data_IF_783021743676
#
_entry.id   IF_783021743676
#
_cell.length_a   1.000
_cell.length_b   1.000
_cell.length_c   1.000
_cell.angle_alpha   90.00
_cell.angle_beta   90.00
_cell.angle_gamma   90.00
#
_symmetry.space_group_name_H-M   'P 1'
#
loop_
_entity.id
_entity.type
_entity.pdbx_description
1 polymer ?
#
# COMPACT_ATOMS: atom_id res chain seq x y z
N UNK A 1 -21.46 -8.82 25.76
CA UNK A 1 -20.82 -9.60 27.54
C UNK A 1 -19.04 -10.12 27.15
N UNK A 2 -19.01 -10.80 26.29
CA UNK A 2 -17.74 -11.62 25.89
C UNK A 2 -16.25 -10.31 26.51
N UNK A 3 -16.67 -9.12 26.22
CA UNK A 3 -15.68 -7.95 25.95
C UNK A 3 -15.19 -7.44 27.37
N UNK A 4 -15.81 -7.81 28.52
CA UNK A 4 -15.31 -7.39 30.00
C UNK A 4 -14.74 -8.75 30.31
N UNK A 5 -13.41 -9.29 30.08
CA UNK A 5 -12.69 -10.13 29.79
C UNK A 5 -11.26 -9.55 29.70
N UNK A 6 -11.28 -8.64 29.17
CA UNK A 6 -10.02 -7.52 28.36
C UNK A 6 -9.89 -6.74 29.12
N UNK A 7 -8.33 -6.38 29.47
CA UNK A 7 -8.32 -5.01 30.21
C UNK A 7 -8.25 -3.71 29.02
N UNK A 8 -8.37 -3.92 27.72
CA UNK A 8 -8.70 -3.07 26.95
C UNK A 8 -9.32 -3.24 25.88
N UNK A 9 -9.93 -2.50 24.86
CA UNK A 9 -10.18 -3.46 23.53
C UNK A 9 -10.00 -1.74 22.21
N UNK A 10 -9.27 -2.24 21.27
CA UNK A 10 -8.88 -1.38 20.70
C UNK A 10 -9.50 -2.03 19.35
N UNK A 11 -9.96 -0.68 18.38
CA UNK A 11 -10.12 -1.42 17.15
C UNK A 11 -9.60 -0.62 15.81
N UNK A 12 -8.82 -1.47 14.97
CA UNK A 12 -8.50 -0.83 13.38
C UNK A 12 -9.77 -0.51 12.34
N UNK A 13 -9.75 0.18 12.23
CA UNK A 13 -11.24 0.17 10.45
C UNK A 13 -9.84 0.55 9.59
N UNK A 14 -9.97 -0.31 8.30
CA UNK A 14 -9.43 -0.52 7.20
C UNK A 14 -10.15 -0.15 6.21
N UNK A 15 -11.47 0.07 6.49
CA UNK A 15 -12.61 0.97 4.88
C UNK A 15 -12.93 2.01 6.06
N UNK A 16 -12.48 2.84 6.33
CA UNK A 16 -13.05 3.65 7.29
C UNK A 16 -13.84 5.27 6.31
N UNK A 17 -13.59 5.44 5.27
CA UNK A 17 -13.75 6.12 4.89
C UNK A 17 -15.12 6.22 4.45
N UNK A 18 -15.93 4.69 4.42
CA UNK A 18 -17.37 5.08 4.92
C UNK A 18 -18.36 4.98 6.11
N UNK A 19 -17.68 6.73 6.22
CA UNK A 19 -18.02 7.30 7.14
C UNK A 19 -20.26 7.42 7.46
N UNK A 20 -20.94 7.17 6.47
CA UNK A 20 -21.87 7.07 6.67
C UNK A 20 -22.67 5.42 6.70
N UNK A 21 -22.08 4.38 7.40
CA UNK A 21 -21.87 3.61 7.61
C UNK A 21 -21.12 2.90 8.83
N UNK A 22 -20.77 4.10 9.69
CA UNK A 22 -20.13 3.65 11.55
C UNK A 22 -20.73 3.21 11.99
N UNK A 23 -20.63 1.62 12.60
CA UNK A 23 -21.52 1.28 13.67
C UNK A 23 -21.36 1.51 14.57
N UNK A 24 -22.48 1.31 15.58
CA UNK A 24 -23.13 2.18 16.72
C UNK A 24 -22.39 1.60 17.64
N UNK A 25 -21.31 0.33 17.39
CA UNK A 25 -20.33 -0.14 18.93
C UNK A 25 -19.44 0.77 18.41
N UNK A 26 -19.11 1.62 17.33
CA UNK A 26 -17.92 2.55 16.92
C UNK A 26 -18.19 3.74 18.14
N UNK A 27 -19.38 4.02 18.23
CA UNK A 27 -19.99 5.22 19.05
C UNK A 27 -19.74 5.46 20.17
N UNK A 28 -20.17 3.53 20.99
CA UNK A 28 -20.13 3.51 22.69
C UNK A 28 -19.04 3.07 23.22
N UNK A 29 -18.97 3.09 24.34
CA UNK A 29 -17.61 2.76 24.69
C UNK A 29 -16.93 1.52 25.10
N UNK A 30 -17.62 0.53 24.12
CA UNK A 30 -16.83 -0.55 24.23
C UNK A 30 -15.30 -1.02 23.69
N UNK A 31 -15.24 0.15 22.59
CA UNK A 31 -13.43 0.43 22.54
C UNK A 31 -12.91 1.36 23.29
N UNK A 32 -11.83 1.48 23.74
CA UNK A 32 -10.93 2.37 24.45
C UNK A 32 -10.39 3.39 23.20
N UNK A 33 -10.22 2.38 22.13
CA UNK A 33 -9.56 3.28 21.14
C UNK A 33 -10.19 2.92 19.80
N UNK A 34 -10.13 3.71 18.70
CA UNK A 34 -10.44 3.35 17.39
C UNK A 34 -9.38 4.00 16.30
N UNK A 35 -8.93 3.27 15.48
CA UNK A 35 -7.99 3.67 14.51
C UNK A 35 -8.99 3.79 13.17
N UNK A 36 -8.52 4.60 12.53
CA UNK A 36 -9.00 5.15 11.12
C UNK A 36 -7.50 4.65 9.95
N UNK A 37 -8.12 4.59 8.93
CA UNK A 37 -6.83 4.22 7.95
C UNK A 37 -6.20 5.31 7.30
N UNK A 38 -7.09 6.48 7.33
CA UNK A 38 -6.73 7.98 6.46
C UNK A 38 -7.12 8.83 7.49
N UNK A 39 -6.08 9.85 7.39
CA UNK A 39 -6.11 11.27 8.45
C UNK A 39 -7.36 12.02 8.10
N UNK A 40 -7.92 11.94 6.89
CA UNK A 40 -9.11 12.82 6.47
C UNK A 40 -10.46 11.78 6.88
N UNK A 41 -10.29 11.01 7.56
CA UNK A 41 -11.25 10.36 7.79
C UNK A 41 -11.75 10.84 9.88
N UNK A 42 -10.41 11.66 10.19
CA UNK A 42 -10.63 11.33 11.66
C UNK A 42 -12.44 12.38 12.03
N UNK A 43 -12.01 13.64 11.15
CA UNK A 43 -13.43 14.54 11.33
C UNK A 43 -14.77 13.91 11.05
N UNK A 44 -14.68 13.18 10.36
CA UNK A 44 -15.88 12.65 9.74
C UNK A 44 -16.31 11.63 11.20
N UNK A 45 -15.00 11.16 11.62
CA UNK A 45 -15.53 9.93 12.44
C UNK A 45 -15.44 10.41 13.92
N UNK A 46 -14.88 11.90 14.12
CA UNK A 46 -15.00 12.62 15.33
C UNK A 46 -16.67 12.99 14.97
N UNK A 47 -16.94 13.47 14.11
CA UNK A 47 -18.41 14.27 13.83
C UNK A 47 -19.31 13.15 13.87
N UNK A 48 -19.55 11.78 14.01
CA UNK A 48 -20.18 10.73 13.75
C UNK A 48 -20.43 10.47 15.45
N UNK A 49 -19.67 11.44 16.05
CA UNK A 49 -19.82 10.89 17.89
C UNK A 49 -18.67 9.40 18.02
N UNK A 50 -17.46 9.51 17.11
CA UNK A 50 -16.26 8.23 17.82
C UNK A 50 -15.48 9.30 18.94
N UNK A 51 -15.23 8.59 19.39
CA UNK A 51 -14.46 9.44 21.07
C UNK A 51 -12.61 9.73 20.16
N UNK A 52 -11.88 10.94 19.82
CA UNK A 52 -10.77 10.71 19.34
C UNK A 52 -10.28 9.21 18.55
N UNK A 53 -10.94 9.25 17.54
CA UNK A 53 -10.12 8.45 16.62
C UNK A 53 -8.68 8.38 16.44
N UNK A 54 -7.56 7.84 16.19
CA UNK A 54 -6.38 7.87 16.01
C UNK A 54 -6.40 7.01 14.46
N UNK A 55 -5.11 7.34 14.10
CA UNK A 55 -4.93 7.15 12.30
C UNK A 55 -4.00 6.11 12.35
N UNK A 56 -4.17 4.49 11.59
CA UNK A 56 -3.25 3.90 11.35
C UNK A 56 -3.03 3.33 10.15
N UNK A 57 -2.06 4.04 9.44
CA UNK A 57 -2.13 3.89 7.89
C UNK A 57 -1.91 2.50 7.53
N UNK A 58 -2.34 2.15 6.12
CA UNK A 58 -1.78 0.39 5.70
C UNK A 58 0.05 0.70 5.94
N UNK A 59 0.53 -0.60 6.36
CA UNK A 59 1.61 -0.37 6.23
C UNK A 59 2.18 -1.96 5.10
N UNK A 60 3.42 -2.16 5.35
CA UNK A 60 4.25 -3.73 4.72
C UNK A 60 5.05 -4.35 5.45
N UNK A 61 5.15 -5.40 5.47
CA UNK A 61 6.50 -6.37 6.21
C UNK A 61 7.69 -5.87 5.12
N UNK A 62 8.30 -5.06 5.77
CA UNK A 62 9.70 -4.50 4.58
C UNK A 62 10.70 -5.01 5.39
N UNK A 63 10.85 -5.24 6.66
CA UNK A 63 11.80 -5.96 7.42
C UNK A 63 11.82 -7.38 7.67
N UNK A 64 11.40 -8.07 7.54
CA UNK A 64 11.64 -9.53 7.47
C UNK A 64 11.93 -9.50 6.37
N UNK A 65 12.37 -8.96 5.08
CA UNK A 65 12.55 -10.05 3.83
C UNK A 65 13.56 -8.56 3.77
N UNK A 66 13.92 -7.72 4.49
CA UNK A 66 15.11 -6.26 3.55
C UNK A 66 15.98 -7.03 2.96
N UNK A 67 16.99 -7.65 3.41
CA UNK A 67 18.31 -8.15 2.42
C UNK A 67 17.48 -9.08 1.71
N UNK A 68 17.14 -9.71 1.25
CA UNK A 68 15.97 -10.86 0.57
C UNK A 68 15.82 -9.74 -0.89
N UNK A 69 15.11 -9.23 0.05
CA UNK A 69 14.39 -7.88 -1.38
C UNK A 69 15.89 -7.57 -1.80
N UNK A 70 16.44 -6.77 -1.25
CA UNK A 70 17.44 -5.93 -1.71
C UNK A 70 18.85 -6.81 -2.54
N UNK A 71 19.00 -8.23 -2.47
CA UNK A 71 19.33 -9.54 -3.33
C UNK A 71 18.91 -9.44 -4.46
N UNK A 72 17.48 -9.34 -4.88
CA UNK A 72 16.92 -9.86 -5.40
C UNK A 72 16.49 -8.97 -6.80
N UNK A 73 17.23 -7.64 -6.37
CA UNK A 73 17.31 -6.48 -7.12
C UNK A 73 17.60 -6.27 -8.93
N UNK A 74 18.67 -7.26 -8.66
CA UNK A 74 19.37 -7.27 -9.84
C UNK A 74 18.55 -8.78 -10.89
N UNK A 75 17.69 -9.04 -10.33
CA UNK A 75 17.38 -10.00 -10.87
C UNK A 75 15.62 -9.70 -12.05
N UNK A 76 15.24 -8.65 -11.48
CA UNK A 76 13.98 -8.26 -11.88
C UNK A 76 13.80 -8.10 -13.37
N UNK A 77 12.82 -9.14 -13.81
CA UNK A 77 12.91 -9.69 -15.03
C UNK A 77 11.64 -8.92 -15.86
N UNK A 78 10.47 -8.14 -15.14
CA UNK A 78 8.86 -7.95 -15.43
C UNK A 78 9.19 -6.60 -15.25
N UNK A 79 8.92 -5.60 -17.13
CA UNK A 79 8.63 -4.23 -16.79
C UNK A 79 7.75 -3.73 -15.86
N UNK A 80 6.21 -4.53 -16.31
CA UNK A 80 5.31 -4.14 -15.55
C UNK A 80 3.99 -4.97 -15.55
N UNK A 81 4.19 -5.13 -14.00
CA UNK A 81 2.68 -6.16 -12.97
C UNK A 81 1.14 -5.32 -13.00
N UNK A 82 0.72 -5.98 -13.52
CA UNK A 82 -0.80 -5.38 -12.78
C UNK A 82 -1.59 -6.54 -11.51
N UNK A 83 -1.91 -5.17 -10.96
CA UNK A 83 -2.40 -5.46 -9.90
C UNK A 83 -3.66 -5.05 -9.40
N UNK A 84 -4.75 -5.30 -9.35
CA UNK A 84 -6.26 -5.08 -8.92
C UNK A 84 -6.75 -4.55 -9.86
N UNK A 85 -7.95 -3.74 -9.76
CA UNK A 85 -8.52 -2.95 -10.79
C UNK A 85 -7.74 -1.87 -11.37
N UNK A 86 -8.48 -1.76 -12.49
CA UNK A 86 -7.79 -0.88 -13.81
C UNK A 86 -9.24 -0.17 -14.28
N UNK A 87 -8.78 1.00 -14.94
CA UNK A 87 -9.77 2.24 -15.38
C UNK A 87 -10.04 1.34 -17.04
N UNK A 88 -11.23 1.75 -17.69
CA UNK A 88 -11.80 1.06 -18.89
C UNK A 88 -10.35 0.53 -19.68
N UNK A 89 -9.29 1.92 -19.90
CA UNK A 89 -8.70 2.01 -20.85
C UNK A 89 -7.07 0.59 -20.20
N UNK A 90 -7.15 0.24 -19.23
CA UNK A 90 -6.93 -0.88 -19.44
C UNK A 90 -7.44 -2.00 -18.39
N UNK A 91 -8.99 -2.10 -18.65
CA UNK A 91 -9.49 -3.29 -17.94
C UNK A 91 -8.88 -4.75 -18.95
N UNK A 92 -8.96 -4.94 -20.05
CA UNK A 92 -8.83 -6.11 -20.97
C UNK A 92 -6.70 -6.03 -20.62
N UNK A 93 -6.49 -7.07 -20.19
CA UNK A 93 -5.34 -7.52 -19.64
C UNK A 93 -4.59 -8.06 -21.34
N UNK A 94 -5.52 -8.81 -22.14
CA UNK A 94 -4.58 -9.50 -22.99
C UNK A 94 -4.77 -7.97 -24.04
N UNK A 95 -5.44 -6.57 -24.45
CA UNK A 95 -5.20 -5.78 -25.08
C UNK A 95 -4.01 -4.80 -24.71
N UNK A 96 -3.92 -4.95 -23.50
CA UNK A 96 -3.01 -4.31 -22.42
C UNK A 96 -1.68 -4.79 -22.85
N UNK A 97 -1.42 -5.97 -22.82
CA UNK A 97 -0.23 -7.01 -23.16
C UNK A 97 0.23 -6.77 -24.31
N UNK A 98 -0.73 -6.81 -25.15
CA UNK A 98 -0.86 -6.51 -26.95
C UNK A 98 0.20 -4.63 -27.15
N UNK A 99 -0.49 -4.07 -26.61
CA UNK A 99 -0.20 -2.69 -26.59
C UNK A 99 1.56 -2.43 -26.10
N UNK A 100 1.56 -3.13 -24.88
CA UNK A 100 2.90 -3.20 -23.97
C UNK A 100 3.64 -3.85 -24.60
N UNK A 101 3.91 -5.04 -25.45
CA UNK A 101 4.98 -5.53 -26.48
C UNK A 101 5.13 -4.72 -27.49
N UNK A 102 4.00 -3.61 -28.09
CA UNK A 102 4.37 -3.19 -29.08
C UNK A 102 5.18 -2.08 -28.74
N UNK A 103 5.21 -1.36 -27.75
CA UNK A 103 6.01 -0.90 -26.60
C UNK A 103 7.34 -0.64 -26.25
N UNK A 104 7.50 -2.14 -26.55
CA UNK A 104 9.03 -2.96 -25.99
C UNK A 104 8.75 -3.62 -24.27
N UNK A 105 7.48 -3.40 -23.55
CA UNK A 105 7.51 -3.78 -22.36
C UNK A 105 7.27 -4.94 -22.56
N UNK A 106 7.67 -5.99 -21.58
CA UNK A 106 7.19 -7.46 -20.61
C UNK A 106 6.18 -6.56 -19.79
N UNK A 107 5.07 -7.00 -19.71
CA UNK A 107 4.10 -7.26 -18.83
C UNK A 107 3.55 -8.54 -18.40
N UNK A 108 3.52 -8.55 -17.10
CA UNK A 108 2.65 -9.38 -16.41
C UNK A 108 1.26 -8.98 -15.95
N UNK A 109 0.08 -9.51 -16.21
CA UNK A 109 -1.23 -9.79 -15.96
C UNK A 109 -1.31 -10.02 -14.51
N UNK A 110 -2.75 -10.08 -13.96
CA UNK A 110 -2.68 -10.46 -12.29
C UNK A 110 -2.33 -11.89 -12.23
N UNK A 111 -1.85 -11.91 -11.08
CA UNK A 111 -1.16 -12.85 -10.29
C UNK A 111 -2.09 -13.73 -10.10
N UNK A 112 -1.99 -15.53 -10.13
CA UNK A 112 -3.00 -16.27 -9.99
C UNK A 112 -3.29 -16.53 -8.36
N UNK A 113 -4.78 -16.39 -8.27
CA UNK A 113 -5.00 -16.61 -6.84
C UNK A 113 -4.64 -18.40 -6.85
N UNK A 114 -3.93 -18.39 -5.62
CA UNK A 114 -4.17 -20.17 -4.90
C UNK A 114 -4.84 -20.57 -4.54
N UNK A 115 -4.62 -22.02 -3.93
CA UNK A 115 -5.70 -22.89 -3.30
C UNK A 115 -6.20 -21.78 -1.98
N UNK A 116 -5.52 -21.05 -1.40
CA UNK A 116 -5.47 -20.40 -0.15
C UNK A 116 -5.08 -18.98 -0.23
N UNK A 117 -5.43 -17.68 1.02
CA UNK A 117 -4.59 -16.83 0.96
C UNK A 117 -3.61 -16.99 0.97
N UNK A 118 -2.70 -17.74 1.57
CA UNK A 118 -1.46 -17.93 2.25
C UNK A 118 -0.88 -17.92 0.00
N UNK A 119 -1.29 -19.23 -0.22
CA UNK A 119 -0.69 -19.25 -1.49
C UNK A 119 -0.78 -17.99 -2.31
N UNK A 120 -1.63 -17.50 -2.68
CA UNK A 120 -2.27 -16.50 -2.71
C UNK A 120 -1.36 -15.36 -2.41
N UNK A 121 -0.94 -14.78 -1.63
CA UNK A 121 0.10 -13.54 -0.45
C UNK A 121 1.25 -14.13 -1.56
N UNK A 122 1.70 -15.43 -1.71
CA UNK A 122 3.14 -15.43 -2.24
C UNK A 122 3.14 -15.45 -3.64
N UNK A 123 1.94 -15.88 -4.49
CA UNK A 123 2.04 -15.83 -5.85
C UNK A 123 2.22 -13.98 -6.34
N UNK A 124 1.51 -13.32 -5.17
CA UNK A 124 1.71 -11.81 -5.13
C UNK A 124 2.95 -11.31 -5.04
N UNK A 125 3.52 -11.79 -3.76
CA UNK A 125 4.54 -11.50 -3.43
C UNK A 125 6.50 -11.70 -4.84
N UNK A 126 6.51 -13.33 -5.31
CA UNK A 126 6.61 -13.62 -6.00
C UNK A 126 6.68 -12.70 -7.37
N UNK A 127 5.71 -12.27 -7.81
CA UNK A 127 5.61 -11.17 -9.36
C UNK A 127 5.87 -10.16 -8.50
N UNK A 128 5.60 -9.56 -7.59
CA UNK A 128 6.33 -8.20 -6.87
C UNK A 128 8.03 -8.28 -7.26
N UNK A 129 8.45 -9.35 -6.82
CA UNK A 129 9.79 -9.62 -6.65
C UNK A 129 10.71 -9.50 -8.36
N UNK A 130 9.67 -9.95 -9.05
CA UNK A 130 10.37 -9.74 -10.63
C UNK A 130 10.12 -8.32 -11.23
N UNK A 131 9.01 -7.40 -10.80
CA UNK A 131 9.00 -6.44 -11.22
C UNK A 131 9.46 -5.42 -10.86
N UNK A 132 9.67 -4.21 -12.31
CA UNK A 132 10.37 -2.89 -11.99
C UNK A 132 9.24 -1.83 -11.68
N UNK A 133 7.95 -2.20 -12.48
CA UNK A 133 6.97 -1.35 -11.76
C UNK A 133 5.55 -1.97 -11.63
N UNK A 134 4.63 -1.45 -11.25
CA UNK A 134 3.28 -2.06 -10.87
C UNK A 134 2.12 -1.43 -11.16
N UNK A 135 1.57 -1.87 -12.19
CA UNK A 135 0.36 -0.92 -12.59
C UNK A 135 -0.83 -0.83 -11.89
N UNK A 136 -1.23 0.61 -10.95
CA UNK A 136 -2.39 0.45 -10.23
C UNK A 136 -2.69 2.20 -9.98
N UNK A 137 -4.49 2.12 -9.61
CA UNK A 137 -4.78 3.24 -10.26
C UNK A 137 -5.70 3.38 -8.89
N UNK A 138 -6.28 4.38 -8.58
CA UNK A 138 -6.96 5.29 -7.33
C UNK A 138 -8.22 4.70 -7.82
N UNK A 139 -9.05 4.65 -6.95
CA UNK A 139 -11.00 4.09 -6.95
C UNK A 139 -11.28 5.36 -7.55
N UNK A 140 -10.91 6.64 -7.62
CA UNK A 140 -11.24 7.80 -8.59
C UNK A 140 -11.46 7.74 -10.14
N UNK A 141 -10.39 6.75 -10.57
CA UNK A 141 -10.36 7.07 -11.92
C UNK A 141 -10.65 5.08 -12.08
N UNK A 142 -10.14 4.37 -11.50
CA UNK A 142 -11.17 3.13 -11.55
C UNK A 142 -12.12 2.50 -10.22
N UNK A 143 -13.22 3.11 -10.56
CA UNK A 143 -14.63 2.84 -9.42
C UNK A 143 -15.24 1.51 -10.11
N UNK A 144 -15.77 1.01 -8.34
CA UNK A 144 -16.64 0.09 -8.79
C UNK A 144 -17.46 0.21 -7.76
N UNK A 145 -18.84 -0.64 -7.52
CA UNK A 145 -20.10 -0.35 -6.96
C UNK A 145 -19.61 -1.05 -5.60
N UNK A 146 -18.88 -1.41 -5.22
CA UNK A 146 -18.52 -1.64 -3.76
C UNK A 146 -17.21 -0.37 -3.46
N UNK A 147 -16.71 0.39 -4.35
CA UNK A 147 -15.48 1.34 -4.16
C UNK A 147 -16.42 2.63 -3.10
N UNK A 148 -15.92 3.47 -2.77
CA UNK A 148 -16.36 4.98 -2.09
C UNK A 148 -16.42 5.64 -3.76
N UNK A 149 -17.93 6.55 -3.75
CA UNK A 149 -17.89 7.13 -5.10
C UNK A 149 -16.82 8.08 -4.79
N UNK A 150 -16.75 9.32 -3.99
CA UNK A 150 -15.86 10.78 -3.83
C UNK A 150 -14.93 10.17 -2.84
N UNK A 151 -14.58 9.28 -2.06
CA UNK A 151 -13.22 9.50 -1.26
C UNK A 151 -12.11 8.50 -1.89
N UNK A 152 -11.06 8.47 -2.10
CA UNK A 152 -9.66 7.51 -2.36
C UNK A 152 -8.92 6.94 -1.04
N UNK A 153 -8.39 6.29 -1.19
CA UNK A 153 -7.78 5.97 -0.06
C UNK A 153 -5.93 4.83 -0.69
N UNK A 154 -4.96 4.60 0.06
CA UNK A 154 -3.98 4.05 -0.26
C UNK A 154 -4.25 2.34 0.09
N UNK A 155 -4.01 1.72 -0.28
CA UNK A 155 -4.30 -0.05 0.15
C UNK A 155 -3.05 -1.06 0.20
N UNK A 156 -2.87 -1.83 0.65
CA UNK A 156 -1.38 -3.06 0.76
C UNK A 156 -1.33 -3.19 -1.11
N UNK A 157 -1.82 -2.99 -1.70
CA UNK A 157 -0.82 -3.21 -3.13
C UNK A 157 0.17 -2.10 -3.51
N UNK A 158 -0.20 -1.09 -2.77
CA UNK A 158 0.82 -0.27 -2.96
C UNK A 158 2.12 -0.04 -1.84
N UNK A 159 1.67 -0.15 -0.26
CA UNK A 159 2.26 -0.62 0.18
C UNK A 159 3.48 -1.96 0.16
N UNK A 160 3.08 -2.83 -0.53
CA UNK A 160 3.69 -4.21 -0.54
C UNK A 160 4.52 -3.96 -1.73
N UNK A 161 3.82 -3.10 -3.35
CA UNK A 161 4.97 -2.90 -4.31
C UNK A 161 6.37 -2.07 -3.88
N UNK A 162 5.94 -0.85 -2.95
CA UNK A 162 7.10 0.11 -2.78
C UNK A 162 8.16 -0.91 -1.88
N UNK A 163 7.66 -1.67 -0.93
CA UNK A 163 8.38 -2.51 0.17
C UNK A 163 9.51 -3.56 -0.82
N UNK A 164 8.87 -3.84 -2.16
CA UNK A 164 9.39 -4.89 -2.67
C UNK A 164 10.40 -4.36 -3.96
N UNK A 165 10.60 -2.65 -3.52
CA UNK A 165 11.23 -2.06 -4.36
C UNK A 165 10.64 -1.80 -5.93
N UNK A 166 9.69 -2.20 -5.86
CA UNK A 166 8.75 -1.36 -7.07
C UNK A 166 7.86 -0.36 -6.99
N UNK A 167 8.26 0.38 -7.85
CA UNK A 167 7.97 1.79 -8.53
C UNK A 167 6.39 1.71 -9.03
N UNK A 168 5.34 2.41 -8.09
CA UNK A 168 4.35 2.44 -8.70
C UNK A 168 3.75 3.34 -9.73
N UNK A 169 3.11 2.68 -10.75
CA UNK A 169 2.11 3.55 -12.14
C UNK A 169 1.12 3.08 -12.45
N UNK A 170 0.63 4.87 -12.30
CA UNK A 170 -1.10 5.13 -12.37
C UNK A 170 -1.34 6.18 -12.14
N UNK A 171 -2.96 5.99 -10.82
CA UNK A 171 -3.06 6.92 -10.76
C UNK A 171 -2.66 6.88 -9.30
N UNK A 172 -2.45 7.57 -8.61
CA UNK A 172 -1.80 7.85 -6.68
C UNK A 172 -3.37 8.54 -6.51
N UNK A 173 -3.99 8.04 -4.71
CA UNK A 173 -5.24 8.41 -4.44
C UNK A 173 -4.41 9.72 -3.90
N UNK A 174 -5.39 10.62 -4.07
CA UNK A 174 -5.04 12.04 -3.28
C UNK A 174 -5.37 12.11 -1.76
N UNK A 175 -4.89 11.72 -0.89
CA UNK A 175 -5.26 12.02 0.22
C UNK A 175 -3.90 12.74 1.06
N UNK A 176 -4.24 13.24 2.50
CA UNK A 176 -3.36 13.75 3.09
C UNK A 176 -2.16 12.13 4.22
N UNK A 177 -3.00 10.94 4.01
CA UNK A 177 -2.15 10.08 4.38
C UNK A 177 -0.98 9.68 3.66
N UNK A 178 -1.71 9.66 1.97
CA UNK A 178 -0.87 9.58 0.95
C UNK A 178 0.26 10.47 0.99
N UNK A 179 0.19 11.92 1.07
CA UNK A 179 0.93 12.97 1.05
C UNK A 179 2.03 12.57 2.66
N UNK A 180 1.58 12.04 3.65
CA UNK A 180 2.26 12.05 4.66
C UNK A 180 3.51 10.78 4.73
N UNK A 181 2.72 9.37 4.43
CA UNK A 181 3.42 8.63 3.99
C UNK A 181 4.26 7.79 3.08
N UNK A 182 4.09 8.63 1.77
CA UNK A 182 4.85 8.48 0.35
C UNK A 182 5.88 9.73 0.24
N UNK A 183 6.56 8.99 -0.26
CA UNK A 183 7.72 10.17 -0.80
C UNK A 183 8.55 10.02 -2.49
N UNK A 184 8.77 11.54 -2.46
CA UNK A 184 8.96 11.42 -4.08
C UNK A 184 9.60 10.58 -4.66
N UNK A 185 9.04 9.96 -5.83
CA UNK A 185 9.42 8.99 -6.87
C UNK A 185 8.74 7.96 -6.10
N UNK A 186 8.15 7.79 -5.14
CA UNK A 186 6.89 6.51 -4.95
C UNK A 186 6.54 5.98 -5.87
N UNK A 187 5.71 6.99 -7.02
CA UNK A 187 4.87 6.97 -8.00
C UNK A 187 5.08 7.61 -9.12
N UNK A 188 4.27 7.22 -10.34
CA UNK A 188 4.31 8.23 -11.15
C UNK A 188 3.36 7.99 -11.97
N UNK A 189 2.18 9.15 -11.85
CA UNK A 189 1.02 9.52 -12.33
C UNK A 189 1.42 9.50 -14.19
N UNK A 190 0.22 8.70 -15.01
CA UNK A 190 0.43 8.58 -15.79
C UNK A 190 -1.20 8.40 -16.33
N UNK A 191 -1.07 8.45 -17.76
CA UNK A 191 -2.79 8.82 -18.63
C UNK A 191 -3.06 7.56 -18.48
N UNK A 192 -4.18 7.89 -17.64
CA UNK A 192 -5.22 6.93 -17.29
C UNK A 192 -7.02 6.34 -18.21
N UNK A 193 -7.07 7.63 -18.83
CA UNK A 193 -7.91 7.83 -20.27
C UNK A 193 -7.66 6.92 -21.78
N UNK A 194 -6.11 6.90 -21.94
CA UNK A 194 -5.10 6.67 -23.09
C UNK A 194 -4.32 5.65 -22.48
N UNK A 195 -4.60 4.47 -22.78
CA UNK A 195 -3.32 3.36 -22.07
C UNK A 195 -2.45 3.59 -23.29
N UNK A 196 -2.61 3.48 -24.90
CA UNK A 196 -1.04 3.54 -25.50
C UNK A 196 -0.43 5.13 -24.71
N UNK A 197 -0.79 6.25 -24.76
CA UNK A 197 0.15 7.39 -23.61
C UNK A 197 0.46 7.05 -22.58
N UNK A 198 -0.07 6.43 -21.38
CA UNK A 198 0.09 5.90 -20.13
C UNK A 198 1.60 4.59 -20.61
N UNK A 199 1.38 3.99 -21.22
CA UNK A 199 2.29 2.95 -21.43
C UNK A 199 3.40 3.60 -22.19
N UNK A 200 3.39 4.22 -23.09
CA UNK A 200 4.57 5.03 -23.66
C UNK A 200 5.30 6.11 -22.21
N UNK A 201 4.59 6.28 -21.73
CA UNK A 201 5.26 7.39 -20.12
C UNK A 201 5.67 5.78 -19.16
N UNK A 202 5.23 4.96 -19.41
CA UNK A 202 5.72 3.84 -18.55
C UNK A 202 7.29 3.05 -19.51
N UNK A 203 7.37 2.87 -20.83
CA UNK A 203 8.05 2.29 -21.00
C UNK A 203 9.60 3.70 -21.14
N UNK A 204 9.18 4.91 -21.34
CA UNK A 204 10.49 5.85 -20.76
C UNK A 204 10.95 5.47 -19.28
N UNK A 205 9.82 5.18 -18.64
CA UNK A 205 9.95 5.21 -16.72
C UNK A 205 11.49 3.73 -17.14
N UNK A 206 10.92 2.86 -17.86
CA UNK A 206 12.05 1.45 -17.91
C UNK A 206 12.89 1.40 -18.59
N UNK A 207 12.91 2.53 -19.45
CA UNK A 207 14.53 2.68 -20.36
C UNK A 207 15.23 3.63 -19.02
N UNK A 208 14.82 4.00 -17.93
CA UNK A 208 15.76 4.91 -16.88
C UNK A 208 15.93 4.12 -15.69
N UNK A 209 15.03 2.88 -15.84
CA UNK A 209 15.21 2.30 -14.23
C UNK A 209 16.37 1.62 -13.99
N UNK A 210 16.84 1.76 -13.07
CA UNK A 210 18.17 1.05 -12.23
C UNK A 210 18.00 -0.08 -11.16
N UNK A 211 18.52 -0.69 -10.90
CA UNK A 211 18.20 -1.63 -9.63
C UNK A 211 19.11 -0.52 -8.25
N UNK A 212 19.30 0.63 -8.20
CA UNK A 212 19.57 1.78 -7.07
C UNK A 212 18.51 2.20 -6.75
N UNK A 213 17.28 2.11 -7.85
CA UNK A 213 16.01 2.95 -8.00
C UNK A 213 14.95 2.32 -6.73
N UNK A 214 14.84 0.69 -7.10
CA UNK A 214 14.48 -0.11 -6.05
C UNK A 214 15.04 -0.07 -4.98
N UNK A 215 16.35 -0.24 -4.62
CA UNK A 215 17.42 -0.22 -3.23
C UNK A 215 16.16 1.28 -2.84
N UNK A 216 16.00 2.09 -3.40
CA UNK A 216 15.82 3.55 -2.93
C UNK A 216 14.20 3.19 -2.04
N UNK A 217 12.96 2.68 -3.61
CA UNK A 217 12.13 2.34 -2.49
C UNK A 217 12.02 1.53 -1.53
N UNK A 218 13.03 0.42 -1.13
CA UNK A 218 12.87 -0.35 -0.07
C UNK A 218 12.87 0.26 1.15
N UNK A 219 14.36 0.75 1.27
CA UNK A 219 14.50 1.36 2.15
C UNK A 219 13.78 2.95 2.72
N UNK A 220 13.32 3.79 1.66
CA UNK A 220 12.26 4.52 2.14
C UNK A 220 11.14 3.76 2.61
N UNK A 221 10.39 2.50 1.93
CA UNK A 221 9.10 1.64 2.28
C UNK A 221 9.53 1.19 3.89
N UNK A 222 11.09 0.80 4.30
CA UNK A 222 11.27 0.32 5.40
C UNK A 222 11.35 1.72 6.54
N UNK A 223 11.69 2.79 5.90
CA UNK A 223 11.40 4.00 6.92
C UNK A 223 9.92 4.60 7.10
N UNK A 224 9.31 4.45 6.35
CA UNK A 224 7.61 5.03 5.95
C UNK A 224 6.45 4.09 6.41
N UNK A 225 6.80 2.55 5.74
CA UNK A 225 5.68 1.89 5.80
C UNK A 225 5.91 0.77 6.18
N UNK A 226 7.03 0.62 6.96
CA UNK A 226 7.51 -0.90 8.13
C UNK A 226 6.10 -0.99 9.40
N UNK A 227 5.44 -1.92 9.05
CA UNK A 227 4.09 -2.35 10.11
C UNK A 227 4.64 -2.22 11.93
N UNK A 228 6.18 -2.12 11.82
CA UNK A 228 6.38 -1.62 13.56
C UNK A 228 6.48 -0.66 13.72
N UNK A 229 6.23 0.65 12.88
CA UNK A 229 5.60 1.79 13.02
C UNK A 229 4.28 2.20 13.59
N UNK A 230 3.52 1.37 12.71
CA UNK A 230 1.89 0.78 13.15
C UNK A 230 2.14 0.50 14.57
N UNK A 231 2.72 -0.64 14.68
CA UNK A 231 2.81 -1.22 16.04
C UNK A 231 3.18 -0.40 17.08
N UNK A 232 4.55 -0.12 16.86
CA UNK A 232 4.73 1.29 17.96
C UNK A 232 3.72 1.84 18.26
N UNK A 233 2.83 2.96 16.77
CA UNK A 233 1.39 3.74 17.36
C UNK A 233 0.64 3.40 18.22
N UNK A 234 0.55 2.13 17.70
CA UNK A 234 -0.97 1.57 18.26
C UNK A 234 -0.22 1.08 20.25
N UNK A 235 0.73 0.59 20.52
CA UNK A 235 1.52 0.37 22.02
C UNK A 235 1.26 1.29 22.53
N UNK A 236 2.08 3.21 21.93
CA UNK A 236 2.11 4.05 22.88
C UNK A 236 0.51 4.26 22.68
N UNK A 237 -0.87 4.32 22.07
CA UNK A 237 -1.96 4.26 22.15
C UNK A 237 -2.27 3.00 24.05
N UNK A 238 -1.42 1.91 24.29
CA UNK A 238 -2.10 1.21 24.80
C UNK A 238 -1.04 1.43 25.75
N UNK A 239 -0.52 2.36 25.99
CA UNK A 239 0.52 2.98 26.92
C UNK A 239 1.99 2.43 27.54
N UNK A 240 2.33 1.39 26.77
CA UNK A 240 3.58 0.56 26.72
C UNK A 240 3.92 0.10 24.90
N UNK A 241 5.13 0.25 24.71
CA UNK A 241 5.67 -0.56 23.46
C UNK A 241 6.85 -1.13 24.44
N UNK A 242 6.32 -2.56 24.06
CA UNK A 242 6.83 -3.86 24.09
C UNK A 242 8.75 -3.75 23.72
N UNK A 243 9.75 -4.18 24.80
CA UNK A 243 11.16 -3.45 24.67
C UNK A 243 11.72 -4.85 23.20
N UNK A 244 11.15 -5.72 22.54
CA UNK A 244 11.34 -6.53 21.37
C UNK A 244 11.06 -5.81 20.25
N UNK A 245 10.52 -4.68 19.97
CA UNK A 245 9.57 -4.25 19.26
C UNK A 245 10.72 -2.53 19.00
N UNK A 246 10.52 -2.38 19.98
CA UNK A 246 11.70 -0.92 20.46
C UNK A 246 12.64 -1.70 19.96
N UNK A 247 13.79 -2.42 20.00
CA UNK A 247 14.69 -3.27 19.46
C UNK A 247 14.60 -3.45 17.86
N UNK A 248 13.55 -3.67 17.18
CA UNK A 248 13.39 -3.81 16.11
C UNK A 248 13.86 -3.01 15.42
N UNK A 249 12.94 -1.78 15.70
CA UNK A 249 12.87 -0.29 15.00
C UNK A 249 14.43 0.24 15.25
N UNK A 250 15.03 0.32 16.54
CA UNK A 250 16.10 0.50 16.41
C UNK A 250 17.43 0.10 15.12
N UNK A 251 16.97 -1.23 15.10
CA UNK A 251 17.81 -2.00 14.39
C UNK A 251 17.61 -1.46 12.73
N UNK A 252 16.09 -1.44 12.55
CA UNK A 252 15.51 -0.88 11.06
C UNK A 252 16.42 0.92 10.97
N UNK A 253 16.10 1.35 11.91
CA UNK A 253 17.16 3.05 12.11
C UNK A 253 18.60 3.18 11.79
N UNK A 254 19.05 1.64 11.80
CA UNK A 254 20.80 1.57 11.68
C UNK A 254 20.57 1.57 9.78
N UNK A 255 19.86 0.96 9.32
CA UNK A 255 20.29 0.63 7.85
C UNK A 255 19.76 1.94 6.92
N UNK A 256 19.02 2.97 7.86
CA UNK A 256 18.46 4.37 6.24
C UNK A 256 19.28 5.45 7.03
N UNK A 257 19.46 5.51 8.70
CA UNK A 257 20.64 6.63 9.03
C UNK A 257 21.93 6.87 8.52
N UNK A 258 22.70 5.56 8.83
CA UNK A 258 23.97 5.43 8.01
C UNK A 258 24.38 5.99 6.44
N UNK A 259 23.86 6.45 5.73
CA UNK A 259 24.20 7.02 4.27
C UNK A 259 24.04 8.51 4.49
#
# INVERSE_FOLDING_TARGET
FAFRRYGAIYGWVIDSFWDDRIPAVAKSSTYDRIFVADVDDVQPWTAAGVKAPGVLPWGADVWSAFSDRLAALGSKSTDLLRVGRQPAAYEDDEATAALAAELGLSFEGRPPFGANDRESAQHLQDSLNRAKFLLAFSTSVSPAPYTHPTKEYITGRWTDALASGVTVVGKVPNTTTVREILWDGATIDIDHADARAGLAQVADAVSRWTPAQGEQQIRQALQHLDWRHRFVQLCEAMGEVPASLAADCEAMRAQYVQR
#
